data_IF_122201748482
#
_entry.id   IF_122201748482
#
_cell.length_a   1.000
_cell.length_b   1.000
_cell.length_c   1.000
_cell.angle_alpha   90.00
_cell.angle_beta   90.00
_cell.angle_gamma   90.00
#
_symmetry.space_group_name_H-M   'P 1'
#
loop_
_entity.id
_entity.type
_entity.pdbx_description
1 polymer ?
#
# COMPACT_ATOMS: atom_id res chain seq x y z
N UNK A 1 -8.67 -7.85 1.82
CA UNK A 1 -9.85 -6.84 1.79
C UNK A 1 -10.87 -7.41 3.18
N UNK A 2 -10.68 -8.62 3.30
CA UNK A 2 -11.51 -9.59 4.64
C UNK A 2 -10.23 -9.87 5.65
N UNK A 3 -9.69 -9.91 5.40
CA UNK A 3 -8.63 -10.12 6.64
C UNK A 3 -8.08 -8.76 7.47
N UNK A 4 -8.60 -7.64 6.90
CA UNK A 4 -8.05 -6.48 7.89
C UNK A 4 -6.90 -6.10 8.31
N UNK A 5 -6.15 -6.21 7.69
CA UNK A 5 -4.42 -6.41 8.50
C UNK A 5 -3.70 -4.86 8.05
N UNK A 6 -4.50 -3.80 7.22
CA UNK A 6 -3.50 -2.45 7.40
C UNK A 6 -4.22 -1.49 8.19
N UNK A 7 -4.19 -0.84 9.75
CA UNK A 7 -4.34 0.01 10.01
C UNK A 7 -4.10 1.59 9.17
N UNK A 8 -5.34 2.57 8.56
CA UNK A 8 -4.73 3.63 8.05
C UNK A 8 -4.59 4.43 9.43
N UNK A 9 -3.89 5.35 9.74
CA UNK A 9 -3.68 6.51 10.73
C UNK A 9 -3.41 7.56 10.27
N UNK A 10 -3.73 8.43 10.97
CA UNK A 10 -3.87 10.03 10.76
C UNK A 10 -2.67 10.75 10.77
N UNK A 11 -2.13 11.26 9.81
CA UNK A 11 -0.47 11.87 9.73
C UNK A 11 -0.70 12.80 10.14
N UNK A 12 -1.38 13.65 10.49
CA UNK A 12 -1.38 14.36 11.61
C UNK A 12 -2.93 14.50 12.69
N UNK A 13 -2.61 15.19 13.36
CA UNK A 13 -4.54 15.70 14.32
C UNK A 13 -5.45 16.39 13.69
N UNK A 14 -6.39 16.61 13.88
CA UNK A 14 -7.39 17.24 13.03
C UNK A 14 -8.36 17.08 13.54
N UNK A 15 -9.66 17.78 13.08
CA UNK A 15 -11.10 18.14 13.34
C UNK A 15 -11.36 16.86 12.51
N UNK A 16 -12.73 15.43 12.28
CA UNK A 16 -13.36 14.90 11.57
C UNK A 16 -14.11 15.74 10.72
N UNK A 17 -14.07 16.12 9.22
CA UNK A 17 -15.37 17.50 8.52
C UNK A 17 -16.01 16.27 7.97
N UNK A 18 -15.75 15.59 7.58
CA UNK A 18 -16.71 14.69 6.28
C UNK A 18 -16.05 13.03 6.87
N UNK A 19 -16.95 12.17 7.04
CA UNK A 19 -16.88 10.34 6.72
C UNK A 19 -18.11 9.72 6.22
N UNK A 20 -17.34 8.50 5.30
CA UNK A 20 -18.36 8.18 4.28
C UNK A 20 -17.61 6.43 4.59
N UNK A 21 -18.64 5.72 5.07
CA UNK A 21 -17.97 4.36 5.16
C UNK A 21 -19.45 3.25 5.06
N UNK A 22 -19.99 3.46 4.32
CA UNK A 22 -20.97 2.41 3.53
C UNK A 22 -20.93 2.22 2.41
N UNK A 23 -19.97 2.26 1.17
CA UNK A 23 -19.82 1.88 0.05
C UNK A 23 -19.48 0.44 -0.03
N UNK A 24 -19.42 -0.23 -0.87
CA UNK A 24 -18.52 -0.67 -1.14
C UNK A 24 -17.13 -1.14 -1.72
N UNK A 25 -16.56 -1.89 -0.55
CA UNK A 25 -15.00 -1.60 -0.89
C UNK A 25 -14.44 -2.78 -1.85
N UNK A 26 -14.73 -3.89 -2.26
CA UNK A 26 -14.60 -4.53 -3.78
C UNK A 26 -14.70 -4.42 -4.93
N UNK A 27 -14.19 -3.47 -4.97
CA UNK A 27 -13.64 -2.71 -6.17
C UNK A 27 -12.57 -2.95 -6.98
N UNK A 28 -12.53 -3.65 -7.83
CA UNK A 28 -10.93 -3.93 -8.32
C UNK A 28 -10.85 -3.16 -10.17
N UNK A 29 -12.12 -2.29 -10.69
CA UNK A 29 -11.77 -1.28 -11.54
C UNK A 29 -11.56 -0.24 -11.52
N UNK A 30 -10.86 0.76 -12.49
CA UNK A 30 -11.39 2.36 -12.69
C UNK A 30 -12.30 2.57 -13.31
N UNK A 31 -13.29 1.71 -13.82
CA UNK A 31 -13.87 1.56 -14.40
C UNK A 31 -16.25 1.59 -13.40
N UNK A 32 -15.43 1.59 -11.89
CA UNK A 32 -16.50 1.66 -11.05
C UNK A 32 -16.72 2.80 -10.94
N UNK A 33 -17.65 3.00 -8.96
CA UNK A 33 -18.48 4.24 -8.86
C UNK A 33 -17.51 4.94 -8.01
N UNK A 34 -17.77 6.42 -8.67
CA UNK A 34 -17.17 7.39 -7.84
C UNK A 34 -16.99 7.71 -6.22
N UNK A 35 -17.78 7.08 -5.92
CA UNK A 35 -18.06 6.87 -4.52
C UNK A 35 -17.05 5.83 -3.34
N UNK A 36 -16.10 6.53 -3.51
CA UNK A 36 -15.27 5.69 -2.06
C UNK A 36 -15.73 6.15 -0.91
N UNK A 37 -14.98 5.27 0.08
CA UNK A 37 -14.95 5.19 1.67
C UNK A 37 -13.70 6.35 2.15
N UNK A 38 -14.16 7.28 3.07
CA UNK A 38 -12.92 7.87 3.47
C UNK A 38 -13.18 8.86 4.23
N UNK A 39 -11.99 9.59 5.12
CA UNK A 39 -12.25 10.38 6.15
C UNK A 39 -12.02 11.60 5.75
N UNK A 40 -12.27 12.77 5.46
CA UNK A 40 -11.91 14.06 5.42
C UNK A 40 -11.23 14.53 7.19
N UNK A 41 -9.76 15.05 7.38
CA UNK A 41 -9.71 16.06 8.33
C UNK A 41 -9.56 17.41 7.90
N UNK A 42 -9.59 18.16 8.56
CA UNK A 42 -9.15 19.53 8.71
C UNK A 42 -8.05 20.07 9.98
N UNK A 43 -6.95 20.11 9.55
CA UNK A 43 -5.97 20.72 10.55
C UNK A 43 -6.09 21.99 10.76
N UNK A 44 -5.32 22.23 12.48
CA UNK A 44 -5.24 23.23 12.87
C UNK A 44 -4.63 24.59 11.76
N UNK A 45 -3.49 24.24 11.18
CA UNK A 45 -3.14 25.32 9.72
C UNK A 45 -3.69 25.55 8.86
N UNK A 46 -5.17 25.19 8.66
CA UNK A 46 -6.30 25.26 7.69
C UNK A 46 -5.96 24.41 6.53
N UNK A 47 -5.34 23.37 6.99
CA UNK A 47 -5.07 22.53 5.88
C UNK A 47 -5.75 21.12 6.03
N UNK A 48 -6.17 20.57 5.31
CA UNK A 48 -6.89 19.36 4.88
C UNK A 48 -5.76 18.20 4.56
N UNK A 49 -6.31 16.93 5.52
CA UNK A 49 -5.73 15.73 4.70
C UNK A 49 -7.09 14.57 4.35
N UNK A 50 -7.35 13.64 3.39
CA UNK A 50 -8.56 12.83 3.02
C UNK A 50 -7.69 11.57 2.92
N UNK A 51 -8.48 10.67 3.21
CA UNK A 51 -7.86 8.81 3.25
C UNK A 51 -9.25 8.17 2.64
N UNK A 52 -8.62 7.67 1.10
CA UNK A 52 -9.76 7.30 0.37
C UNK A 52 -9.57 5.37 0.38
N UNK A 53 -10.26 5.02 -0.58
CA UNK A 53 -10.86 3.72 -0.43
C UNK A 53 -10.68 2.66 0.68
N UNK A 54 -11.25 3.32 1.59
CA UNK A 54 -10.93 2.38 2.68
C UNK A 54 -12.17 1.64 3.03
N UNK A 55 -11.58 0.77 3.99
CA UNK A 55 -12.56 -0.47 3.79
C UNK A 55 -14.62 -0.33 4.79
N UNK A 56 -14.92 -0.86 3.88
CA UNK A 56 -16.30 -0.32 4.86
C UNK A 56 -16.59 -0.66 5.93
N UNK A 57 -17.44 -0.03 6.55
CA UNK A 57 -18.10 -0.38 8.11
C UNK A 57 -16.44 -0.40 8.81
N UNK A 58 -16.07 0.13 8.92
CA UNK A 58 -13.89 -0.22 8.99
C UNK A 58 -13.72 1.01 9.92
N UNK A 59 -14.49 2.34 9.80
CA UNK A 59 -13.75 3.83 9.76
C UNK A 59 -13.96 3.70 11.63
N UNK A 60 -13.18 4.70 12.04
CA UNK A 60 -13.19 4.84 13.69
C UNK A 60 -14.62 4.98 14.27
N UNK A 61 -14.82 4.70 15.49
CA UNK A 61 -16.53 4.99 16.10
C UNK A 61 -16.24 6.91 15.96
N UNK A 62 -15.41 8.07 16.27
CA UNK A 62 -15.58 9.41 16.36
C UNK A 62 -16.08 9.70 14.91
N UNK A 63 -17.36 10.59 15.03
CA UNK A 63 -18.36 11.56 14.50
C UNK A 63 -17.75 12.95 13.60
N UNK A 64 -18.41 13.22 13.21
CA UNK A 64 -18.37 14.59 12.49
C UNK A 64 -18.24 15.53 13.23
N UNK A 65 -16.94 16.52 13.56
CA UNK A 65 -17.17 17.79 14.27
C UNK A 65 -15.83 17.26 15.56
N UNK A 66 -15.54 16.12 16.18
CA UNK A 66 -14.86 15.16 16.95
C UNK A 66 -13.05 15.15 16.08
N UNK A 67 -12.46 15.44 17.17
CA UNK A 67 -10.69 15.42 16.99
C UNK A 67 -10.04 13.99 16.81
N UNK A 68 -9.57 13.72 15.91
CA UNK A 68 -8.47 12.23 15.97
C UNK A 68 -6.64 12.98 16.29
N UNK A 69 -6.19 12.33 16.88
CA UNK A 69 -4.70 12.43 17.26
C UNK A 69 -3.88 12.12 16.30
N UNK A 70 -2.53 12.43 15.57
CA UNK A 70 -1.59 11.83 15.25
C UNK A 70 -1.39 10.68 15.62
N UNK A 71 -1.40 9.70 14.47
CA UNK A 71 -1.00 8.21 14.67
C UNK A 71 -2.37 7.67 15.20
N UNK A 72 -3.42 8.72 15.31
CA UNK A 72 -4.61 7.45 15.83
C UNK A 72 -5.36 6.91 14.75
N UNK A 73 -5.94 5.49 14.94
CA UNK A 73 -6.13 4.68 13.54
C UNK A 73 -7.57 4.99 13.24
N UNK A 74 -7.58 5.28 12.05
CA UNK A 74 -8.73 6.34 11.38
C UNK A 74 -9.90 5.21 10.71
N UNK A 75 -9.09 3.46 10.54
CA UNK A 75 -10.09 2.86 9.82
C UNK A 75 -9.15 1.50 9.15
N UNK A 76 -9.69 1.33 8.41
CA UNK A 76 -8.83 0.13 7.54
C UNK A 76 -8.80 0.07 6.16
N UNK A 77 -7.50 -0.43 5.62
CA UNK A 77 -7.77 0.04 4.28
C UNK A 77 -8.73 -0.92 3.42
N UNK A 78 -8.94 -0.72 2.33
CA UNK A 78 -10.12 -1.38 1.38
C UNK A 78 -9.74 -0.94 -0.44
N UNK A 79 -11.05 -1.21 -0.83
CA UNK A 79 -10.84 -1.00 -2.29
C UNK A 79 -11.94 -0.65 -2.79
N UNK A 80 -13.20 0.65 -1.90
CA UNK A 80 -13.80 0.95 -2.04
C UNK A 80 -13.39 2.16 -3.30
N UNK A 81 -14.93 2.89 -4.23
CA UNK A 81 -14.57 3.66 -5.51
C UNK A 81 -13.69 3.37 -6.55
N UNK A 82 -13.80 3.95 -7.22
CA UNK A 82 -12.68 3.65 -8.64
C UNK A 82 -11.01 3.10 -7.76
N UNK A 83 -10.77 1.72 -7.52
CA UNK A 83 -9.38 1.25 -7.17
C UNK A 83 -9.62 0.03 -8.15
N UNK A 84 -8.28 -0.03 -8.78
CA UNK A 84 -7.42 -1.44 -8.84
C UNK A 84 -7.19 -2.53 -8.16
N UNK A 85 -6.83 -2.27 -7.17
CA UNK A 85 -6.50 -3.36 -5.68
C UNK A 85 -6.34 -2.44 -4.27
N UNK A 86 -6.67 -3.36 -3.81
CA UNK A 86 -6.50 -2.59 -2.05
C UNK A 86 -5.63 -1.99 -1.71
N UNK A 87 -5.87 -0.63 -1.71
CA UNK A 87 -4.85 0.69 -1.48
C UNK A 87 -5.57 1.61 -0.74
N UNK A 88 -4.12 2.70 -0.22
CA UNK A 88 -4.51 4.19 0.89
C UNK A 88 -4.20 5.31 -0.52
N UNK A 89 -5.43 5.60 -1.00
CA UNK A 89 -5.34 7.07 -1.47
C UNK A 89 -5.03 7.92 -0.29
N UNK A 90 -3.79 8.67 -0.08
CA UNK A 90 -4.05 10.20 0.45
C UNK A 90 -3.62 11.19 -0.16
N UNK A 91 -4.41 12.22 0.62
CA UNK A 91 -4.19 13.75 -0.32
C UNK A 91 -3.78 14.90 1.25
N UNK A 92 -2.91 15.66 0.74
CA UNK A 92 -2.84 16.61 1.26
C UNK A 92 -3.47 17.70 0.53
N UNK A 93 -4.22 18.93 0.77
CA UNK A 93 -4.99 19.73 0.65
C UNK A 93 -5.21 20.90 1.17
N UNK A 94 -4.96 22.01 0.09
CA UNK A 94 -5.31 23.48 0.54
C UNK A 94 -6.63 24.41 0.70
N UNK A 95 -7.20 23.23 0.10
CA UNK A 95 -9.18 23.20 0.35
C UNK A 95 -9.74 22.14 0.80
N UNK A 96 -10.94 21.83 1.21
CA UNK A 96 -11.79 20.48 1.57
C UNK A 96 -11.93 19.76 0.51
N UNK A 97 -12.46 20.63 -0.40
CA UNK A 97 -12.84 19.50 -1.39
C UNK A 97 -12.18 19.77 -2.78
N UNK A 98 -10.80 20.62 -2.99
CA UNK A 98 -9.89 20.83 -4.06
C UNK A 98 -8.65 20.97 -3.62
N UNK A 99 -7.84 21.45 -4.97
CA UNK A 99 -6.45 22.10 -4.83
C UNK A 99 -5.81 20.46 -3.65
N UNK A 100 -5.61 19.67 -4.02
CA UNK A 100 -4.61 18.54 -4.27
C UNK A 100 -3.32 18.79 -4.08
N UNK A 101 -2.51 18.90 -3.38
CA UNK A 101 -0.92 18.98 -3.42
C UNK A 101 -0.06 17.81 -3.28
N UNK A 102 1.21 17.43 -3.69
CA UNK A 102 2.28 16.44 -3.10
C UNK A 102 2.57 16.86 -1.78
N UNK A 103 2.77 16.06 -0.66
CA UNK A 103 3.32 16.91 0.08
C UNK A 103 4.46 16.38 0.18
N UNK A 104 5.29 15.70 -0.86
CA UNK A 104 6.69 15.81 -0.53
C UNK A 104 7.43 16.83 -1.39
N UNK A 105 8.54 17.28 -0.59
CA UNK A 105 9.79 18.27 -1.58
C UNK A 105 10.72 17.37 -2.31
N UNK A 106 10.51 17.84 -3.51
CA UNK A 106 11.67 17.23 -4.33
C UNK A 106 11.56 17.43 -5.74
N UNK A 107 12.51 17.07 -6.66
CA UNK A 107 11.97 17.27 -8.12
C UNK A 107 11.29 17.53 -8.95
N UNK A 108 10.40 16.83 -8.57
CA UNK A 108 8.85 16.60 -9.35
C UNK A 108 7.90 17.46 -8.80
N UNK A 109 7.84 18.29 -7.77
CA UNK A 109 7.17 19.45 -6.79
C UNK A 109 8.24 20.49 -6.40
N UNK A 110 8.39 21.60 -7.31
CA UNK A 110 9.39 22.73 -7.28
C UNK A 110 8.69 23.63 -6.85
N UNK A 111 7.43 24.07 -6.28
CA UNK A 111 7.02 24.85 -5.72
C UNK A 111 6.66 24.73 -4.15
N UNK A 112 7.19 23.04 -3.90
CA UNK A 112 7.02 23.05 -2.35
C UNK A 112 8.84 23.07 -1.57
N UNK A 113 8.72 23.80 -1.12
CA UNK A 113 10.00 24.33 -0.40
C UNK A 113 10.28 24.56 0.42
N UNK A 114 9.90 23.44 1.62
CA UNK A 114 9.57 22.83 2.81
C UNK A 114 8.87 21.61 2.67
N UNK A 115 9.30 20.82 3.12
CA UNK A 115 8.24 19.49 3.21
C UNK A 115 7.39 19.17 3.80
N UNK A 116 5.94 18.71 3.82
CA UNK A 116 5.35 19.01 4.49
C UNK A 116 5.19 17.68 5.64
N UNK A 117 6.09 16.75 4.98
CA UNK A 117 6.57 15.58 6.70
C UNK A 117 6.88 16.06 7.57
N UNK A 118 6.68 16.04 8.24
CA UNK A 118 7.66 15.73 9.59
C UNK A 118 9.02 15.19 9.67
N UNK A 119 9.19 14.31 8.61
CA UNK A 119 10.36 13.26 8.42
C UNK A 119 10.14 12.75 7.04
N UNK A 120 10.52 13.63 6.01
CA UNK A 120 10.95 12.86 4.65
C UNK A 120 11.72 11.76 4.26
N UNK A 121 11.58 10.65 3.92
CA UNK A 121 12.07 9.67 3.22
C UNK A 121 13.06 10.25 1.84
N UNK A 122 13.50 9.58 1.45
CA UNK A 122 14.13 9.84 -0.10
C UNK A 122 12.58 9.45 -1.09
N UNK A 123 12.37 10.19 -2.43
CA UNK A 123 11.30 9.81 -2.90
C UNK A 123 11.22 8.16 -3.04
N UNK A 124 12.17 7.44 -3.19
CA UNK A 124 12.34 5.76 -4.06
C UNK A 124 13.25 5.45 -2.65
N UNK A 125 12.32 4.25 -1.84
CA UNK A 125 12.85 3.34 -0.75
C UNK A 125 13.15 2.54 -1.24
N UNK A 126 13.89 1.76 -1.93
CA UNK A 126 13.19 0.34 -2.32
C UNK A 126 13.99 -0.57 -1.11
N UNK A 127 12.94 -1.63 -0.80
CA UNK A 127 13.12 -2.78 -0.20
C UNK A 127 11.95 -3.48 -0.21
N UNK A 128 12.56 -4.86 0.31
CA UNK A 128 11.84 -6.18 0.70
C UNK A 128 10.47 -5.37 1.36
N UNK A 129 9.23 -5.89 1.30
CA UNK A 129 8.23 -5.61 2.20
C UNK A 129 7.88 -7.03 2.65
N UNK A 130 8.02 -8.02 1.74
CA UNK A 130 7.76 -9.55 2.28
C UNK A 130 8.00 -10.75 1.48
N UNK A 131 8.38 -11.92 2.02
CA UNK A 131 8.73 -12.96 1.14
C UNK A 131 8.11 -14.17 1.65
N UNK A 132 7.66 -15.09 0.21
CA UNK A 132 7.06 -16.45 0.79
C UNK A 132 7.49 -17.48 0.24
N UNK A 133 7.58 -18.99 0.68
CA UNK A 133 7.81 -19.95 -0.07
C UNK A 133 6.45 -20.73 -0.38
N UNK A 134 6.07 -21.58 -1.53
CA UNK A 134 4.91 -22.16 -1.24
C UNK A 134 5.18 -23.58 -2.82
N UNK A 135 4.70 -24.71 -2.12
CA UNK A 135 4.58 -25.76 -3.38
C UNK A 135 3.49 -25.29 -4.06
N UNK A 136 2.76 -24.42 -3.63
CA UNK A 136 1.97 -23.83 -5.36
C UNK A 136 1.82 -22.94 -6.09
N UNK A 137 1.39 -22.72 -7.12
CA UNK A 137 1.87 -21.93 -8.44
C UNK A 137 0.82 -20.04 -7.79
N UNK A 138 2.39 -19.63 -7.37
CA UNK A 138 1.64 -18.02 -6.92
C UNK A 138 0.79 -17.48 -7.75
N UNK A 139 -0.75 -16.76 -7.34
CA UNK A 139 -1.48 -16.22 -8.13
C UNK A 139 -1.66 -14.95 -7.11
N UNK A 140 -1.20 -13.67 -7.73
CA UNK A 140 -2.13 -12.83 -7.16
C UNK A 140 -3.30 -12.41 -8.00
N UNK A 141 -4.25 -12.32 -7.21
CA UNK A 141 -5.87 -12.19 -7.32
C UNK A 141 -5.80 -10.83 -7.99
N UNK A 142 -6.96 -10.78 -8.79
CA UNK A 142 -6.87 -8.89 -9.00
C UNK A 142 -8.08 -8.41 -7.97
N UNK A 143 -8.73 -9.41 -7.53
CA UNK A 143 -9.65 -8.37 -6.42
C UNK A 143 -10.21 -9.29 -5.20
N UNK A 144 -9.63 -10.19 -4.99
CA UNK A 144 -10.14 -11.44 -4.16
C UNK A 144 -8.68 -11.39 -3.15
N UNK A 145 -8.70 -11.71 -1.57
CA UNK A 145 -7.71 -11.59 -1.16
C UNK A 145 -7.12 -12.89 -1.43
N UNK A 146 -5.79 -12.62 -1.77
CA UNK A 146 -4.87 -13.53 -2.68
C UNK A 146 -4.46 -14.70 -1.50
N UNK A 147 -5.18 -15.35 -1.11
CA UNK A 147 -4.23 -15.89 0.23
C UNK A 147 -2.86 -16.88 -0.56
N UNK A 148 -1.72 -16.51 -0.85
CA UNK A 148 -0.62 -16.63 -0.67
C UNK A 148 -0.42 -18.08 0.39
N UNK A 149 -0.72 -19.20 -0.40
CA UNK A 149 -0.62 -20.39 0.73
C UNK A 149 1.12 -20.22 0.94
N UNK A 150 1.42 -20.09 1.93
CA UNK A 150 2.56 -20.48 2.37
C UNK A 150 3.22 -21.57 2.90
N UNK A 151 4.49 -22.08 2.84
CA UNK A 151 4.47 -22.93 3.10
C UNK A 151 6.28 -22.88 3.56
N UNK A 152 6.33 -23.84 4.78
CA UNK A 152 7.85 -23.87 4.94
C UNK A 152 8.85 -25.01 5.50
N UNK A 153 7.39 -26.23 5.14
CA UNK A 153 8.17 -27.62 5.17
C UNK A 153 8.18 -28.55 3.74
N UNK A 154 9.25 -29.14 3.34
CA UNK A 154 9.00 -29.18 1.57
C UNK A 154 9.55 -30.73 1.79
N UNK A 155 9.16 -31.78 1.15
CA UNK A 155 9.76 -33.16 0.98
C UNK A 155 10.53 -33.18 0.11
N UNK A 156 12.16 -34.04 -0.30
CA UNK A 156 12.86 -33.98 -1.35
C UNK A 156 12.23 -34.07 -2.68
N UNK A 157 12.45 -33.38 -3.36
CA UNK A 157 11.66 -33.16 -4.96
C UNK A 157 10.66 -32.65 -5.12
N UNK A 158 9.85 -32.13 -4.16
CA UNK A 158 8.51 -30.86 -3.95
C UNK A 158 9.28 -29.88 -4.54
N UNK A 159 8.61 -29.29 -5.80
CA UNK A 159 8.80 -27.92 -6.09
C UNK A 159 8.70 -26.95 -5.14
N UNK A 160 9.58 -25.68 -5.14
CA UNK A 160 9.57 -24.94 -4.56
C UNK A 160 9.01 -23.82 -5.09
N UNK A 161 7.77 -22.72 -4.85
CA UNK A 161 8.17 -21.62 -5.92
C UNK A 161 8.03 -20.20 -4.37
N UNK A 162 8.93 -18.90 -4.78
CA UNK A 162 9.07 -18.00 -4.07
C UNK A 162 8.93 -17.32 -4.85
N UNK A 163 7.85 -16.07 -3.63
CA UNK A 163 7.97 -15.07 -3.94
C UNK A 163 8.14 -13.31 -2.90
N UNK A 164 8.69 -12.66 -3.57
CA UNK A 164 9.15 -11.47 -3.34
C UNK A 164 7.92 -10.10 -3.44
N UNK A 165 8.00 -9.52 -2.46
CA UNK A 165 6.85 -8.45 -3.01
C UNK A 165 7.82 -6.91 -2.25
N UNK A 166 7.63 -6.36 -2.95
CA UNK A 166 8.91 -4.68 -3.18
C UNK A 166 7.74 -3.84 -3.47
N UNK A 167 8.52 -2.78 -2.48
CA UNK A 167 8.08 -1.32 -2.96
C UNK A 167 9.33 -0.60 -3.77
N UNK A 168 9.11 0.69 -4.41
CA UNK A 168 9.58 1.81 -4.90
C UNK A 168 10.53 1.20 -6.07
N UNK A 169 10.62 -0.26 -6.28
CA UNK A 169 11.57 -0.78 -7.63
C UNK A 169 11.53 -0.31 -8.76
N UNK A 170 12.53 0.38 -9.37
CA UNK A 170 12.72 0.96 -10.34
C UNK A 170 13.45 -0.16 -11.89
N UNK A 171 13.25 0.04 -12.95
CA UNK A 171 13.26 -0.89 -13.87
C UNK A 171 15.04 -0.56 -13.93
N UNK A 172 15.83 0.49 -13.95
CA UNK A 172 16.92 0.62 -14.05
C UNK A 172 18.29 -0.01 -12.70
N UNK A 173 17.03 -0.40 -11.22
CA UNK A 173 17.59 -1.20 -10.78
C UNK A 173 17.28 -2.47 -10.36
N UNK A 174 17.60 -3.32 -11.08
CA UNK A 174 16.86 -4.65 -10.93
C UNK A 174 17.38 -5.24 -9.75
N UNK A 175 16.17 -6.35 -9.01
CA UNK A 175 16.66 -7.47 -8.15
C UNK A 175 17.28 -7.82 -8.23
N UNK A 176 18.04 -8.80 -7.02
CA UNK A 176 19.50 -9.72 -7.26
C UNK A 176 18.53 -10.64 -6.36
N UNK A 177 18.28 -12.14 -6.43
CA UNK A 177 17.61 -12.93 -5.97
C UNK A 177 18.83 -14.09 -5.39
N UNK A 178 19.65 -14.49 -4.47
CA UNK A 178 20.24 -15.64 -4.22
C UNK A 178 19.47 -16.44 -3.38
N UNK A 179 19.21 -18.07 -3.30
CA UNK A 179 19.15 -19.10 -3.03
C UNK A 179 20.60 -19.76 -2.00
N UNK A 180 20.66 -19.40 -0.95
CA UNK A 180 21.82 -20.11 -0.53
C UNK A 180 21.60 -20.98 0.23
N UNK A 181 22.62 -22.49 0.68
CA UNK A 181 22.21 -23.09 1.28
C UNK A 181 22.96 -22.89 2.93
N UNK A 182 22.33 -23.89 3.89
CA UNK A 182 22.59 -23.63 5.13
C UNK A 182 24.15 -23.51 5.45
N UNK A 183 25.16 -23.63 4.86
CA UNK A 183 26.70 -23.25 5.10
C UNK A 183 27.00 -22.31 3.98
N UNK A 184 26.12 -21.40 3.72
CA UNK A 184 26.25 -19.74 3.09
C UNK A 184 25.98 -20.25 1.64
N UNK A 185 26.78 -21.18 0.90
CA UNK A 185 27.09 -21.28 -0.22
C UNK A 185 26.19 -20.92 -1.29
N UNK A 186 26.45 -20.42 -2.43
CA UNK A 186 24.79 -20.06 -3.21
C UNK A 186 24.70 -21.43 -3.99
N UNK A 187 23.17 -21.62 -4.09
CA UNK A 187 22.91 -22.72 -4.49
C UNK A 187 22.04 -22.14 -5.87
N UNK A 188 21.20 -20.99 -5.76
CA UNK A 188 21.23 -20.61 -6.97
C UNK A 188 20.92 -19.15 -7.27
N UNK A 189 21.33 -18.20 -8.32
CA UNK A 189 20.87 -16.96 -8.56
C UNK A 189 19.91 -16.17 -10.05
N UNK A 190 19.67 -15.45 -9.58
CA UNK A 190 18.69 -15.01 -10.71
C UNK A 190 18.93 -13.47 -10.39
N UNK A 191 18.51 -12.87 -11.81
CA UNK A 191 18.07 -11.18 -11.52
C UNK A 191 16.33 -10.71 -11.93
N UNK A 192 15.78 -10.24 -11.59
CA UNK A 192 14.23 -9.91 -11.46
C UNK A 192 14.29 -8.60 -11.87
N UNK A 193 13.83 -8.59 -13.61
CA UNK A 193 13.21 -7.19 -14.06
C UNK A 193 11.97 -6.95 -13.87
N UNK A 194 12.12 -5.77 -13.20
CA UNK A 194 10.33 -4.93 -13.08
C UNK A 194 10.22 -4.32 -14.71
N UNK A 195 9.16 -4.76 -15.10
CA UNK A 195 9.06 -4.41 -16.54
C UNK A 195 8.24 -2.95 -16.57
N UNK A 196 8.24 -1.80 -15.71
CA UNK A 196 7.57 -0.36 -15.03
C UNK A 196 8.21 -0.28 -13.87
N UNK A 197 8.02 0.78 -13.41
CA UNK A 197 8.13 1.69 -12.09
C UNK A 197 7.25 0.89 -11.72
N UNK A 198 7.45 0.18 -10.54
CA UNK A 198 6.06 0.03 -9.58
C UNK A 198 6.28 0.22 -7.94
N UNK A 199 5.39 1.47 -8.03
CA UNK A 199 5.51 2.35 -6.76
C UNK A 199 5.23 1.05 -5.27
N UNK A 200 4.10 0.38 -5.71
CA UNK A 200 3.89 -0.58 -3.88
C UNK A 200 3.36 -2.11 -5.37
N UNK A 201 4.25 -3.05 -4.38
CA UNK A 201 3.36 -4.12 -4.45
C UNK A 201 3.79 -5.47 -5.44
N UNK A 202 4.62 -5.32 -6.20
CA UNK A 202 5.41 -5.86 -7.29
C UNK A 202 5.97 -7.29 -6.89
N UNK A 203 5.31 -8.55 -7.49
CA UNK A 203 5.62 -9.95 -7.31
C UNK A 203 6.56 -10.69 -8.13
N UNK A 204 8.05 -10.61 -7.99
CA UNK A 204 8.61 -11.76 -8.46
C UNK A 204 7.99 -13.72 -8.37
N UNK A 205 8.21 -14.21 -9.48
CA UNK A 205 8.02 -15.20 -9.32
C UNK A 205 8.85 -16.53 -10.10
N UNK A 206 9.40 -17.54 -9.44
CA UNK A 206 10.38 -18.25 -9.92
C UNK A 206 9.48 -19.91 -9.00
N UNK A 207 9.65 -20.45 -9.72
CA UNK A 207 9.99 -22.02 -9.77
C UNK A 207 10.81 -22.88 -10.14
N UNK A 208 10.67 -24.43 -9.01
CA UNK A 208 11.66 -24.87 -8.95
C UNK A 208 11.32 -26.58 -8.98
N UNK A 209 11.93 -27.57 -9.67
CA UNK A 209 11.58 -29.05 -9.35
C UNK A 209 13.12 -29.35 -8.34
#
# INVERSE_FOLDING_TARGET
>A
MDNADVAVIAAAEGQIIERVSNQDDRNCSLGGPDNPNYILLKHNDDTYTIYLHMKRDSLTGKGVGEYVARGEVLGLMGSSGRSTAPHLHFEWRLEPYANSRDPFRGPGNPDITVSQWTSQENYYVSRVMDMATSGQNITMPDCAPGTLVRQNVFARGDTINLAAFFRDLRPDKPALYLVKRPDGTVFKRWVGTVPSDVPAGWCSRHSEE
#
